data_IF_816725312661
#
_entry.id   IF_816725312661
#
_cell.length_a   1.000
_cell.length_b   1.000
_cell.length_c   1.000
_cell.angle_alpha   90.00
_cell.angle_beta   90.00
_cell.angle_gamma   90.00
#
_symmetry.space_group_name_H-M   'P 1'
#
loop_
_entity.id
_entity.type
_entity.pdbx_description
1 polymer ?
#
# COMPACT_ATOMS: atom_id res chain seq x y z
N UNK A 1 -16.06 -31.35 -12.15
CA UNK A 1 -16.44 -31.89 -11.04
C UNK A 1 -16.05 -30.63 -10.06
N UNK A 2 -17.23 -30.30 -8.89
CA UNK A 2 -16.81 -28.52 -7.95
C UNK A 2 -15.95 -29.27 -7.17
N UNK A 3 -14.58 -29.11 -7.04
CA UNK A 3 -14.08 -29.38 -5.99
C UNK A 3 -14.09 -28.51 -4.68
N UNK A 4 -14.41 -29.64 -3.52
CA UNK A 4 -15.10 -28.50 -2.22
C UNK A 4 -13.79 -27.57 -1.63
N UNK A 5 -14.27 -26.39 -1.12
CA UNK A 5 -13.37 -25.63 -0.45
C UNK A 5 -13.00 -26.32 0.78
N UNK A 6 -11.52 -26.85 1.29
CA UNK A 6 -11.18 -27.05 2.62
C UNK A 6 -12.37 -25.88 4.00
N UNK A 7 -12.57 -26.51 4.54
CA UNK A 7 -13.46 -26.00 5.34
C UNK A 7 -12.57 -26.91 6.54
N UNK A 8 -12.09 -25.83 7.46
CA UNK A 8 -11.68 -26.06 8.72
C UNK A 8 -12.94 -26.84 9.65
N UNK A 9 -12.60 -27.69 10.40
CA UNK A 9 -14.03 -28.31 11.18
C UNK A 9 -14.37 -27.08 11.96
N UNK A 10 -14.86 -26.19 12.04
CA UNK A 10 -14.91 -24.99 13.04
C UNK A 10 -16.41 -23.98 12.02
N UNK A 11 -16.43 -24.75 10.92
CA UNK A 11 -17.09 -23.48 9.91
C UNK A 11 -16.75 -22.61 9.52
N UNK A 12 -15.74 -21.65 10.28
CA UNK A 12 -14.88 -20.25 9.81
C UNK A 12 -14.25 -20.48 8.91
N UNK A 13 -14.15 -19.66 7.92
CA UNK A 13 -13.54 -19.39 6.16
C UNK A 13 -12.22 -19.54 7.23
N UNK A 14 -10.85 -20.29 6.72
CA UNK A 14 -9.57 -20.44 6.69
C UNK A 14 -8.88 -19.02 6.17
N UNK A 15 -8.38 -18.27 6.89
CA UNK A 15 -7.29 -17.24 6.64
C UNK A 15 -6.18 -17.35 6.06
N UNK A 16 -6.15 -18.59 5.68
CA UNK A 16 -4.43 -19.09 4.74
C UNK A 16 -5.37 -19.44 3.70
N UNK A 17 -5.32 -18.94 2.53
CA UNK A 17 -6.13 -19.01 1.30
C UNK A 17 -5.23 -20.68 0.49
N UNK A 18 -4.00 -20.46 0.55
CA UNK A 18 -2.92 -21.14 0.01
C UNK A 18 -1.58 -20.46 0.47
N UNK A 19 -0.45 -21.90 0.35
CA UNK A 19 0.93 -22.07 0.73
C UNK A 19 1.67 -22.90 -0.20
N UNK A 20 2.75 -22.01 -0.56
CA UNK A 20 3.54 -23.04 -1.70
C UNK A 20 5.14 -22.76 -1.27
N UNK A 21 5.10 -24.12 -0.70
CA UNK A 21 7.00 -23.93 -0.63
C UNK A 21 7.76 -24.54 -2.07
N UNK A 22 8.88 -24.01 -2.04
CA UNK A 22 10.08 -24.67 -3.02
C UNK A 22 11.12 -24.88 -2.01
N UNK A 23 12.51 -24.37 -3.20
CA UNK A 23 13.67 -24.32 -3.15
C UNK A 23 13.95 -23.22 -1.94
N UNK A 24 15.35 -22.94 -1.26
CA UNK A 24 15.33 -21.51 -0.74
C UNK A 24 15.55 -20.88 -1.70
N UNK A 25 15.04 -19.24 -1.10
CA UNK A 25 14.37 -18.31 -1.65
C UNK A 25 13.75 -17.45 -0.92
N UNK A 26 13.33 -16.46 -1.66
CA UNK A 26 12.49 -15.15 -0.86
C UNK A 26 10.85 -15.78 -0.60
N UNK A 27 10.48 -14.84 0.26
CA UNK A 27 9.20 -14.91 0.66
C UNK A 27 8.15 -14.35 0.26
N UNK A 28 7.45 -14.70 -0.64
CA UNK A 28 5.78 -13.52 -1.02
C UNK A 28 4.65 -13.76 -0.43
N UNK A 29 4.53 -12.74 0.77
CA UNK A 29 3.14 -12.48 1.19
C UNK A 29 2.04 -11.99 0.29
N UNK A 30 1.11 -12.26 0.00
CA UNK A 30 0.01 -11.56 -0.73
C UNK A 30 -1.31 -11.27 0.37
N UNK A 31 -2.19 -10.64 0.81
CA UNK A 31 -2.57 -10.16 1.96
C UNK A 31 -3.79 -9.44 0.65
N UNK A 32 -5.26 -9.82 1.02
CA UNK A 32 -6.58 -9.69 0.24
C UNK A 32 -7.48 -9.75 1.23
N UNK A 33 -8.27 -8.42 0.74
CA UNK A 33 -9.92 -7.79 1.78
C UNK A 33 -9.26 -7.50 2.92
N UNK A 34 -8.42 -7.01 2.91
CA UNK A 34 -8.15 -5.51 4.70
C UNK A 34 -9.49 -4.90 5.03
N UNK A 35 -10.08 -4.67 3.88
CA UNK A 35 -11.39 -4.08 3.81
C UNK A 35 -12.39 -5.44 3.65
N UNK A 36 -13.45 -5.53 4.28
CA UNK A 36 -14.76 -6.54 3.74
C UNK A 36 -15.41 -6.93 2.23
N UNK A 37 -15.38 -5.14 1.45
CA UNK A 37 -15.99 -5.06 0.44
C UNK A 37 -15.04 -5.19 -0.61
N UNK A 38 -13.87 -5.68 -0.67
CA UNK A 38 -13.12 -5.83 -1.34
C UNK A 38 -12.56 -7.33 -1.33
N UNK A 39 -13.23 -8.07 -2.34
CA UNK A 39 -13.37 -10.04 -2.06
C UNK A 39 -12.29 -9.61 -3.66
N UNK A 40 -11.91 -9.01 -4.49
CA UNK A 40 -11.05 -9.34 -5.31
C UNK A 40 -9.69 -9.96 -5.01
N UNK A 41 -8.90 -9.48 -3.99
CA UNK A 41 -8.00 -10.33 -3.96
C UNK A 41 -7.67 -11.63 -3.44
N UNK A 42 -8.89 -11.97 -2.93
CA UNK A 42 -9.26 -13.47 -1.62
C UNK A 42 -9.63 -14.12 -3.48
N UNK A 43 -10.19 -13.93 -4.42
CA UNK A 43 -10.95 -13.99 -5.49
C UNK A 43 -9.57 -14.46 -6.23
N UNK A 44 -9.13 -13.77 -6.68
CA UNK A 44 -7.55 -13.81 -7.62
C UNK A 44 -6.50 -14.82 -6.88
N UNK A 45 -6.44 -14.83 -5.64
CA UNK A 45 -5.02 -15.74 -4.94
C UNK A 45 -5.92 -16.71 -5.40
N UNK A 46 -7.26 -17.43 -5.07
CA UNK A 46 -7.64 -18.83 -5.08
C UNK A 46 -7.69 -19.42 -6.62
N UNK A 47 -7.53 -18.68 -7.64
CA UNK A 47 -7.20 -18.57 -8.97
C UNK A 47 -5.54 -18.63 -9.29
N UNK A 48 -5.19 -17.97 -9.00
CA UNK A 48 -3.20 -18.03 -8.68
C UNK A 48 -2.73 -19.61 -8.06
N UNK A 49 -2.96 -19.78 -6.86
CA UNK A 49 -2.91 -21.12 -5.95
C UNK A 49 -3.95 -22.51 -6.84
N UNK A 50 -5.21 -22.43 -7.45
CA UNK A 50 -5.42 -23.30 -8.66
C UNK A 50 -4.59 -23.93 -9.82
N UNK A 51 -4.45 -23.09 -10.28
CA UNK A 51 -3.19 -22.61 -11.24
C UNK A 51 -1.97 -23.24 -10.80
N UNK A 52 -1.36 -22.73 -9.89
CA UNK A 52 0.16 -23.07 -9.22
C UNK A 52 0.19 -24.75 -9.21
N UNK A 53 -1.25 -25.15 -8.46
CA UNK A 53 -1.48 -26.97 -8.23
C UNK A 53 -1.15 -27.38 -9.28
N UNK A 54 -2.37 -26.97 -10.49
CA UNK A 54 -2.29 -27.68 -11.80
C UNK A 54 -1.68 -27.93 -12.69
N UNK A 55 -0.54 -26.76 -12.32
CA UNK A 55 0.82 -26.12 -13.50
C UNK A 55 1.95 -27.57 -12.58
N UNK A 56 1.75 -27.32 -11.21
CA UNK A 56 3.17 -27.80 -10.65
C UNK A 56 4.46 -27.13 -11.10
N UNK A 57 4.70 -25.80 -10.81
CA UNK A 57 6.12 -24.92 -11.32
C UNK A 57 7.09 -25.79 -10.64
N UNK A 58 8.52 -25.78 -10.61
CA UNK A 58 9.31 -25.51 -9.62
C UNK A 58 9.65 -23.89 -9.16
N UNK A 59 9.47 -23.97 -7.58
CA UNK A 59 9.06 -22.59 -6.55
C UNK A 59 10.46 -22.32 -6.55
N UNK A 60 10.93 -21.40 -6.16
CA UNK A 60 12.22 -20.67 -5.80
C UNK A 60 11.85 -19.59 -4.19
N UNK A 61 11.28 -20.39 -3.07
CA UNK A 61 11.32 -19.61 -2.46
C UNK A 61 9.79 -20.41 -1.27
N UNK A 62 8.86 -19.25 -0.83
CA UNK A 62 7.42 -19.58 -0.53
C UNK A 62 6.36 -18.55 -1.02
N UNK A 63 5.37 -19.23 -1.32
CA UNK A 63 4.09 -17.95 -1.29
C UNK A 63 3.11 -18.44 -0.68
N UNK A 64 2.95 -17.13 0.15
CA UNK A 64 1.28 -17.38 0.63
C UNK A 64 0.40 -16.11 0.76
N UNK A 65 -0.82 -16.74 0.35
CA UNK A 65 -2.03 -15.85 0.47
C UNK A 65 -2.87 -15.91 1.59
N UNK A 66 -3.08 -14.93 2.16
CA UNK A 66 -3.56 -14.73 3.37
C UNK A 66 -5.29 -13.92 3.17
N UNK A 67 -6.12 -14.13 3.54
CA UNK A 67 -7.42 -13.39 3.58
C UNK A 67 -7.70 -12.61 4.74
N UNK A 68 -7.68 -11.32 4.69
CA UNK A 68 -7.38 -10.20 5.76
C UNK A 68 -8.68 -10.30 6.69
N UNK A 69 -9.89 -9.07 6.50
CA UNK A 69 -10.84 -9.43 7.86
C UNK A 69 -12.24 -10.12 7.49
N UNK A 70 -11.96 -11.33 7.77
CA UNK A 70 -12.94 -12.61 7.53
C UNK A 70 -14.07 -11.96 8.00
N UNK A 71 -14.49 -11.50 8.85
CA UNK A 71 -15.64 -11.11 9.32
C UNK A 71 -16.47 -9.79 8.98
N UNK A 72 -15.33 -9.46 8.13
CA UNK A 72 -16.24 -8.01 7.02
C UNK A 72 -16.49 -8.64 5.95
N UNK A 73 -15.33 -9.52 5.55
CA UNK A 73 -15.73 -9.70 4.32
C UNK A 73 -16.96 -10.83 4.04
N UNK A 74 -17.35 -11.66 5.27
CA UNK A 74 -18.78 -12.27 5.08
C UNK A 74 -19.49 -11.82 5.17
N UNK A 75 -19.30 -9.82 5.54
CA UNK A 75 -20.81 -9.22 5.68
C UNK A 75 -20.86 -8.11 4.09
N UNK A 76 -19.77 -8.49 3.57
CA UNK A 76 -19.59 -7.51 2.35
C UNK A 76 -19.26 -5.89 2.63
N UNK A 77 -18.88 -5.63 3.59
CA UNK A 77 -18.72 -4.46 4.32
C UNK A 77 -16.95 -3.83 4.65
N UNK A 78 -16.42 -2.66 4.44
CA UNK A 78 -15.45 -2.12 4.82
C UNK A 78 -14.82 -2.86 5.64
N UNK A 79 -15.57 -2.78 6.82
CA UNK A 79 -15.07 -2.53 8.23
C UNK A 79 -16.16 -3.19 8.87
N UNK A 80 -16.17 -4.29 10.16
CA UNK A 80 -17.48 -4.06 10.97
C UNK A 80 -17.18 -3.24 12.35
N UNK A 81 -16.54 -3.21 13.04
CA UNK A 81 -16.44 -1.95 14.31
C UNK A 81 -15.36 -0.48 13.72
N UNK A 82 -14.43 -0.86 13.15
CA UNK A 82 -12.98 0.21 12.73
C UNK A 82 -12.71 -0.58 11.24
N UNK A 83 -12.02 0.87 10.57
CA UNK A 83 -11.05 0.25 9.78
C UNK A 83 -9.95 -0.43 9.96
N UNK A 84 -9.86 -1.96 9.31
CA UNK A 84 -8.76 -2.29 10.20
C UNK A 84 -7.51 -1.92 9.72
N UNK A 85 -7.56 -1.67 8.19
CA UNK A 85 -6.30 -0.60 7.67
C UNK A 85 -5.78 0.45 8.52
N UNK A 86 -6.20 0.77 9.50
CA UNK A 86 -6.09 1.83 10.29
C UNK A 86 -5.68 1.66 11.72
N UNK A 87 -5.59 -0.34 12.15
CA UNK A 87 -5.12 -0.48 12.76
C UNK A 87 -3.94 -1.18 13.90
N UNK A 88 -3.10 -1.23 12.06
CA UNK A 88 -1.71 -1.50 12.76
C UNK A 88 -0.48 -0.49 13.01
N UNK A 89 -0.71 -0.05 14.43
CA UNK A 89 0.22 0.96 15.54
C UNK A 89 0.85 -0.31 16.15
N UNK A 90 2.22 -0.27 16.40
CA UNK A 90 2.94 -0.87 17.51
C UNK A 90 2.42 -1.08 19.13
N UNK A 91 2.16 0.37 19.05
CA UNK A 91 1.28 0.58 20.76
C UNK A 91 -0.20 -0.48 20.50
N UNK A 92 -0.93 -0.40 19.61
CA UNK A 92 -1.80 -1.25 19.78
C UNK A 92 -1.68 -2.73 19.53
N UNK A 93 -0.39 -3.04 18.84
CA UNK A 93 -0.75 -4.84 18.59
C UNK A 93 0.28 -4.95 20.57
N UNK A 94 1.39 -4.24 20.59
CA UNK A 94 1.47 -4.63 22.04
C UNK A 94 0.52 -5.04 23.30
N UNK A 95 -0.30 -3.27 23.18
CA UNK A 95 -1.67 -3.96 24.14
C UNK A 95 -2.50 -5.08 23.96
N UNK A 96 -3.08 -5.42 22.96
CA UNK A 96 -3.41 -6.47 22.41
C UNK A 96 -2.49 -7.63 22.58
N UNK A 97 -1.57 -7.99 22.70
CA UNK A 97 -0.44 -8.58 22.99
C UNK A 97 -0.28 -9.18 24.71
N UNK A 98 -0.46 -8.37 25.30
CA UNK A 98 -0.30 -8.46 26.79
C UNK A 98 -1.54 -8.28 27.31
N UNK A 99 -2.81 -8.14 26.89
CA UNK A 99 -4.07 -8.31 27.56
C UNK A 99 -4.28 -9.91 28.29
N UNK A 100 -4.30 -9.64 29.72
CA UNK A 100 -4.43 -11.06 30.19
C UNK A 100 -5.96 -11.49 29.91
N UNK A 101 -7.12 -10.31 30.05
CA UNK A 101 -8.47 -10.70 29.95
C UNK A 101 -8.76 -11.51 28.56
N UNK A 102 -7.83 -11.77 27.62
CA UNK A 102 -7.99 -11.86 26.22
C UNK A 102 -8.76 -11.05 25.56
N UNK A 103 -9.82 -11.63 24.79
CA UNK A 103 -10.04 -10.82 23.73
C UNK A 103 -11.59 -10.36 23.59
N UNK A 104 -12.15 -10.91 24.97
CA UNK A 104 -13.94 -11.09 25.63
C UNK A 104 -14.07 -9.02 25.33
N UNK A 105 -15.10 -8.87 24.81
CA UNK A 105 -15.49 -7.31 24.66
C UNK A 105 -14.52 -6.44 23.28
N UNK A 106 -13.34 -6.97 22.81
CA UNK A 106 -12.34 -6.33 22.29
C UNK A 106 -13.71 -6.14 20.77
N UNK A 107 -12.86 -5.03 19.92
CA UNK A 107 -13.54 -5.05 18.57
C UNK A 107 -12.93 -6.38 17.46
N UNK A 108 -13.94 -6.40 16.68
CA UNK A 108 -13.86 -7.52 15.75
C UNK A 108 -12.52 -7.42 14.76
N UNK A 109 -12.23 -6.04 14.44
CA UNK A 109 -11.10 -6.18 13.99
C UNK A 109 -9.65 -6.65 14.59
N UNK A 110 -9.51 -6.12 16.52
CA UNK A 110 -8.07 -6.64 16.84
C UNK A 110 -8.18 -8.39 17.13
N UNK A 111 -9.37 -8.62 16.93
CA UNK A 111 -9.51 -10.45 16.96
C UNK A 111 -8.78 -10.62 14.71
N UNK A 112 -9.22 -9.74 13.93
CA UNK A 112 -8.93 -10.37 12.57
C UNK A 112 -7.44 -9.64 12.72
N UNK A 113 -6.53 -8.99 13.32
CA UNK A 113 -5.30 -8.29 13.51
C UNK A 113 -4.52 -9.11 14.05
N UNK A 114 -5.02 -9.74 14.83
CA UNK A 114 -4.07 -10.80 15.61
C UNK A 114 -4.12 -11.98 15.01
N UNK A 115 -5.06 -12.21 14.09
CA UNK A 115 -5.24 -13.74 13.47
C UNK A 115 -4.12 -13.41 12.01
N UNK A 116 -4.62 -12.05 11.31
CA UNK A 116 -3.11 -11.94 10.37
C UNK A 116 -1.72 -11.69 11.14
N UNK A 117 -1.80 -11.02 11.71
CA UNK A 117 0.21 -11.09 12.70
C UNK A 117 0.64 -12.52 12.63
N UNK A 118 -0.28 -13.36 13.42
CA UNK A 118 0.23 -14.81 13.53
C UNK A 118 0.63 -15.50 12.45
N UNK A 119 -0.49 -15.14 10.92
CA UNK A 119 0.58 -16.15 9.75
C UNK A 119 1.63 -15.09 9.53
N UNK A 120 1.77 -13.91 9.45
CA UNK A 120 2.60 -12.52 8.96
C UNK A 120 3.93 -12.94 9.71
N UNK A 121 3.39 -13.26 11.05
CA UNK A 121 5.05 -13.96 11.90
C UNK A 121 5.42 -14.96 11.67
N UNK A 122 4.57 -16.06 11.42
CA UNK A 122 4.89 -17.20 10.95
C UNK A 122 5.76 -17.25 9.95
N UNK A 123 5.33 -16.93 8.84
CA UNK A 123 6.35 -16.52 7.29
C UNK A 123 7.35 -16.44 7.68
N UNK A 124 7.38 -15.07 8.57
CA UNK A 124 8.72 -14.22 8.56
C UNK A 124 9.54 -15.22 9.62
N UNK A 125 8.89 -16.17 10.25
CA UNK A 125 10.07 -16.55 10.98
C UNK A 125 10.53 -18.27 10.74
N UNK A 126 9.84 -18.56 9.22
CA UNK A 126 10.15 -19.32 7.92
C UNK A 126 10.95 -18.92 7.04
N UNK A 127 11.16 -17.69 7.03
CA UNK A 127 11.85 -17.26 5.77
C UNK A 127 13.10 -17.47 5.63
N UNK A 128 13.39 -17.77 4.23
CA UNK A 128 15.14 -17.93 3.68
C UNK A 128 15.74 -17.25 2.79
N UNK A 129 15.30 -16.24 3.18
CA UNK A 129 15.70 -15.35 1.98
C UNK A 129 14.46 -13.71 2.03
N UNK A 130 14.90 -12.47 1.17
CA UNK A 130 14.21 -11.01 1.34
C UNK A 130 12.83 -11.86 1.76
N UNK A 131 12.06 -10.87 2.33
CA UNK A 131 10.39 -11.12 2.44
C UNK A 131 10.01 -9.46 2.03
N UNK A 132 8.79 -10.22 1.23
CA UNK A 132 8.19 -8.78 0.20
C UNK A 132 6.62 -9.47 0.63
N UNK A 133 5.66 -7.92 0.58
CA UNK A 133 4.47 -7.98 1.29
C UNK A 133 3.71 -7.26 0.00
N UNK A 134 2.53 -7.77 -0.58
CA UNK A 134 1.74 -7.46 -1.55
C UNK A 134 0.47 -7.15 -0.92
N UNK A 135 0.13 -6.08 -0.52
CA UNK A 135 -1.45 -5.91 -0.03
C UNK A 135 -2.34 -5.07 -1.40
N UNK A 136 -3.52 -6.09 -1.67
CA UNK A 136 -4.21 -6.23 -2.43
C UNK A 136 -5.40 -5.70 -2.58
N UNK A 137 -6.00 -4.27 -2.97
CA UNK A 137 -6.91 -4.02 -3.22
C UNK A 137 -7.76 -3.06 -4.16
N UNK A 138 -8.91 -2.77 -4.00
CA UNK A 138 -9.91 -2.24 -5.26
C UNK A 138 -10.24 -1.06 -4.15
N UNK A 139 -10.84 0.13 -5.42
CA UNK A 139 -11.03 1.75 -4.98
C UNK A 139 -12.71 1.79 -5.80
N UNK A 140 -13.41 2.65 -4.19
CA UNK A 140 -14.14 2.86 -4.78
C UNK A 140 -14.64 3.97 -6.18
N UNK A 141 -13.85 4.34 -6.58
CA UNK A 141 -14.21 5.30 -7.61
C UNK A 141 -13.62 4.41 -8.93
N UNK A 142 -13.69 5.14 -9.82
CA UNK A 142 -13.21 4.74 -11.41
C UNK A 142 -12.02 5.11 -11.65
N UNK A 143 -11.17 3.88 -11.71
CA UNK A 143 -9.54 3.73 -11.18
C UNK A 143 -9.03 3.11 -12.45
N UNK A 144 -7.91 3.56 -13.23
CA UNK A 144 -6.83 2.50 -13.47
C UNK A 144 -6.26 1.77 -12.71
N UNK A 145 -5.37 0.12 -12.63
CA UNK A 145 -4.54 -0.19 -11.85
C UNK A 145 -3.51 0.02 -11.61
N UNK A 146 -3.54 0.84 -10.57
CA UNK A 146 -1.97 1.18 -9.70
C UNK A 146 -1.18 -0.01 -8.82
N UNK A 147 -0.03 0.81 -8.32
CA UNK A 147 0.96 0.21 -7.73
C UNK A 147 0.93 1.47 -6.19
N UNK A 148 1.07 1.23 -4.77
CA UNK A 148 1.45 2.23 -4.02
C UNK A 148 2.78 1.68 -3.46
N UNK A 149 3.27 2.46 -2.93
CA UNK A 149 4.94 2.18 -2.06
C UNK A 149 4.90 3.57 -1.37
N UNK A 150 5.38 2.83 -0.14
CA UNK A 150 6.59 3.81 0.41
C UNK A 150 7.72 3.88 -0.08
N UNK A 151 8.36 5.48 -0.06
CA UNK A 151 9.17 5.73 -0.79
C UNK A 151 10.94 5.36 -0.20
N UNK A 152 11.16 4.01 -0.16
CA UNK A 152 12.66 3.34 -0.10
C UNK A 152 12.85 3.06 -1.99
N UNK A 153 14.51 3.03 -1.63
CA UNK A 153 14.94 2.25 -2.70
C UNK A 153 14.62 0.57 -3.03
N UNK A 154 14.30 -0.10 -2.04
CA UNK A 154 13.94 -1.53 -1.99
C UNK A 154 12.69 -1.70 -2.76
N UNK A 155 11.84 -1.07 -1.85
CA UNK A 155 10.37 -0.71 -2.45
C UNK A 155 10.20 -0.34 -3.87
N UNK A 156 10.89 0.64 -4.05
CA UNK A 156 11.47 1.19 -5.63
C UNK A 156 11.71 -0.05 -6.62
N UNK A 157 12.82 -1.23 -6.49
CA UNK A 157 13.27 -1.51 -6.93
C UNK A 157 12.57 -3.13 -7.58
N UNK A 158 11.26 -2.86 -6.36
CA UNK A 158 10.21 -4.20 -6.49
C UNK A 158 9.20 -3.49 -7.55
N UNK A 159 8.62 -2.42 -7.12
CA UNK A 159 7.35 -1.69 -7.86
C UNK A 159 8.21 -1.63 -8.88
N UNK A 160 8.76 -1.14 -9.36
CA UNK A 160 9.21 -0.65 -10.56
C UNK A 160 9.46 -1.83 -11.67
N UNK A 161 9.39 -2.95 -10.99
CA UNK A 161 9.26 -4.53 -11.91
C UNK A 161 7.56 -4.21 -12.34
N UNK A 162 6.45 -3.97 -12.15
CA UNK A 162 5.25 -3.94 -12.61
C UNK A 162 4.99 -2.96 -13.31
N UNK A 163 4.37 -3.70 -14.85
CA UNK A 163 3.78 -2.37 -15.71
C UNK A 163 2.85 -1.40 -15.05
N UNK A 164 2.78 -0.68 -14.07
CA UNK A 164 1.54 -0.19 -13.74
C UNK A 164 2.04 1.34 -13.30
N UNK A 165 1.17 1.98 -13.27
CA UNK A 165 1.30 3.16 -12.46
C UNK A 165 1.98 2.97 -11.32
N UNK A 166 2.66 3.52 -10.70
CA UNK A 166 3.60 3.62 -9.29
C UNK A 166 3.83 5.01 -8.44
N UNK A 167 2.52 5.06 -7.49
CA UNK A 167 2.77 6.14 -6.56
C UNK A 167 3.28 5.91 -5.22
N UNK A 168 4.24 7.20 -5.78
CA UNK A 168 5.11 7.41 -4.20
C UNK A 168 4.52 8.04 -3.26
N UNK A 169 4.36 7.47 -1.74
CA UNK A 169 4.44 8.99 -0.75
C UNK A 169 3.25 8.92 -0.37
N UNK A 170 2.12 7.50 -0.30
CA UNK A 170 0.44 7.21 -0.20
C UNK A 170 1.00 7.11 1.39
N UNK A 171 1.76 6.06 1.63
CA UNK A 171 1.40 5.18 2.74
C UNK A 171 2.33 6.49 3.61
N UNK A 172 2.92 7.54 3.36
CA UNK A 172 3.40 8.32 4.39
C UNK A 172 2.52 9.65 4.86
N UNK A 173 1.15 9.51 4.39
CA UNK A 173 -0.28 10.23 4.76
C UNK A 173 -1.25 9.44 5.07
N UNK A 174 -1.11 8.38 5.15
CA UNK A 174 -1.40 7.68 6.38
C UNK A 174 -1.22 6.91 7.42
N UNK A 175 -2.05 6.64 8.42
CA UNK A 175 -1.48 5.83 9.93
C UNK A 175 -1.98 4.52 10.15
N UNK A 176 -1.21 3.73 10.67
CA UNK A 176 -1.92 2.44 11.24
C UNK A 176 -2.23 1.54 10.17
N UNK A 177 -1.75 1.71 8.80
CA UNK A 177 -1.47 0.76 7.41
C UNK A 177 -0.63 -0.55 8.36
N UNK A 178 -1.68 -1.88 7.71
CA UNK A 178 -0.38 -2.95 7.69
C UNK A 178 0.95 -2.80 6.37
N UNK A 179 0.96 -2.04 5.82
CA UNK A 179 2.01 -1.94 4.87
C UNK A 179 3.22 -0.97 5.87
N UNK A 180 2.30 0.00 6.63
CA UNK A 180 3.14 1.05 6.95
C UNK A 180 4.27 0.00 8.13
N UNK A 181 3.15 -0.69 9.09
CA UNK A 181 3.64 -1.70 9.94
C UNK A 181 4.51 -2.29 9.34
N UNK A 182 4.30 -3.52 8.23
CA UNK A 182 5.26 -4.24 8.00
C UNK A 182 6.95 -3.56 7.50
N UNK A 183 6.55 -2.40 6.70
CA UNK A 183 7.76 -1.28 5.69
C UNK A 183 8.53 -1.15 7.08
N UNK A 184 8.56 -0.63 8.44
CA UNK A 184 8.76 0.19 8.96
C UNK A 184 9.83 -1.31 9.96
N UNK A 185 9.60 -2.22 9.81
CA UNK A 185 10.12 -3.60 10.06
C UNK A 185 11.30 -4.27 9.23
N UNK A 186 11.71 -3.14 7.55
CA UNK A 186 12.51 -3.98 7.26
C UNK A 186 12.25 -4.43 5.83
N UNK A 187 10.54 -4.49 5.54
CA UNK A 187 10.15 -5.46 4.77
C UNK A 187 10.18 -4.49 3.19
N UNK A 188 10.10 -5.51 2.29
CA UNK A 188 9.60 -4.93 1.01
C UNK A 188 7.91 -5.05 0.78
N UNK A 189 7.58 -3.60 0.85
CA UNK A 189 6.01 -3.46 0.61
C UNK A 189 5.72 -2.89 -0.68
N UNK A 190 4.60 -3.37 -0.90
CA UNK A 190 3.84 -2.55 -2.19
C UNK A 190 1.95 -3.00 -1.84
N UNK A 191 1.14 -2.14 -1.97
CA UNK A 191 0.04 -2.04 -2.30
C UNK A 191 -0.43 -1.86 -3.70
N UNK A 192 -1.55 -3.04 -4.08
CA UNK A 192 -1.72 -2.65 -5.75
C UNK A 192 -3.29 -2.48 -5.65
N UNK A 193 -3.64 -1.56 -6.14
CA UNK A 193 -5.01 -0.96 -6.55
C UNK A 193 -5.62 -1.40 -7.74
N UNK A 194 -6.41 -2.77 -7.65
CA UNK A 194 -7.42 -3.44 -9.42
C UNK A 194 -7.67 -2.87 -9.92
N UNK A 195 -8.50 -1.36 -9.76
CA UNK A 195 -9.89 -0.65 -9.94
C UNK A 195 -10.87 -0.85 -8.87
N UNK A 196 -11.91 -0.72 -9.52
CA UNK A 196 -13.32 -0.58 -8.91
C UNK A 196 -14.14 -1.86 -8.27
N UNK A 197 -14.32 -1.39 -6.74
CA UNK A 197 -14.66 -2.88 -6.27
C UNK A 197 -15.70 -3.85 -7.21
N UNK A 198 -16.75 -3.08 -7.27
CA UNK A 198 -17.97 -4.30 -8.09
C UNK A 198 -17.55 -4.26 -9.64
N UNK A 199 -16.50 -4.08 -10.24
CA UNK A 199 -16.20 -4.12 -11.55
C UNK A 199 -15.21 -5.49 -11.76
N UNK A 200 -16.00 -6.28 -12.68
CA UNK A 200 -15.48 -7.79 -12.70
C UNK A 200 -14.06 -8.05 -12.86
N UNK A 201 -13.29 -6.57 -13.88
CA UNK A 201 -11.88 -6.81 -14.17
C UNK A 201 -11.10 -6.48 -13.47
N UNK A 202 -11.21 -5.67 -11.96
CA UNK A 202 -10.82 -5.88 -10.78
C UNK A 202 -9.90 -7.16 -10.58
N UNK A 203 -10.68 -7.74 -10.62
CA UNK A 203 -10.53 -9.50 -9.77
C UNK A 203 -8.96 -10.21 -11.00
N UNK A 204 -9.41 -9.75 -12.63
CA UNK A 204 -8.37 -10.25 -13.65
C UNK A 204 -7.46 -9.76 -13.11
N UNK A 205 -7.06 -8.31 -12.76
CA UNK A 205 -5.99 -7.37 -12.59
C UNK A 205 -5.52 -7.83 -11.50
N UNK A 206 -5.73 -7.85 -10.41
CA UNK A 206 -5.41 -8.48 -9.06
C UNK A 206 -4.36 -9.70 -9.27
N UNK A 207 -4.90 -10.69 -10.29
CA UNK A 207 -4.94 -12.14 -10.63
C UNK A 207 -3.43 -11.59 -11.04
N UNK A 208 -3.23 -10.75 -12.14
CA UNK A 208 -2.51 -9.91 -13.25
C UNK A 208 -0.97 -9.52 -12.18
N UNK A 209 -1.55 -8.70 -10.86
CA UNK A 209 -0.27 -8.35 -10.33
C UNK A 209 0.27 -9.30 -9.48
N UNK A 210 -0.36 -10.54 -8.84
CA UNK A 210 -0.32 -11.79 -8.36
C UNK A 210 0.73 -12.19 -9.13
N UNK A 211 0.56 -12.70 -10.15
CA UNK A 211 1.60 -13.34 -11.34
C UNK A 211 3.11 -12.61 -11.57
N UNK A 212 2.93 -11.28 -11.62
CA UNK A 212 3.56 -10.70 -11.80
C UNK A 212 4.82 -10.56 -10.51
N UNK A 213 4.07 -10.32 -9.16
CA UNK A 213 4.60 -10.29 -7.99
C UNK A 213 5.54 -11.57 -7.48
N UNK A 214 4.63 -12.91 -8.40
CA UNK A 214 5.55 -14.07 -8.36
C UNK A 214 6.72 -13.96 -8.96
N UNK A 215 7.38 -13.15 -10.33
CA UNK A 215 8.24 -13.57 -10.97
C UNK A 215 8.99 -11.89 -10.46
N UNK A 216 8.43 -10.70 -9.71
CA UNK A 216 9.13 -9.98 -9.34
C UNK A 216 9.60 -9.82 -8.09
N UNK A 217 9.04 -11.33 -7.19
CA UNK A 217 10.09 -11.74 -5.92
C UNK A 217 11.20 -13.03 -6.50
N UNK A 218 11.25 -13.46 -7.46
CA UNK A 218 12.16 -14.60 -7.84
C UNK A 218 11.80 -16.09 -8.13
N UNK A 219 10.10 -15.87 -7.54
CA UNK A 219 9.64 -17.40 -6.95
C UNK A 219 9.39 -18.09 -8.12
N UNK A 220 9.24 -17.76 -9.46
CA UNK A 220 9.01 -18.06 -10.57
C UNK A 220 10.19 -17.57 -11.41
N UNK A 221 11.23 -18.46 -11.74
CA UNK A 221 12.50 -17.72 -12.66
C UNK A 221 12.37 -17.92 -14.46
N UNK A 222 11.61 -18.43 -15.10
CA UNK A 222 11.28 -18.46 -16.14
C UNK A 222 9.90 -17.94 -16.90
N UNK A 223 9.84 -17.05 -17.56
CA UNK A 223 8.55 -16.56 -18.26
C UNK A 223 8.35 -18.05 -19.42
N UNK A 224 8.73 -18.30 -19.61
CA UNK A 224 8.46 -19.85 -20.84
C UNK A 224 7.77 -21.19 -19.78
N UNK A 225 8.09 -20.91 -18.48
CA UNK A 225 7.15 -22.20 -18.07
C UNK A 225 6.12 -21.64 -17.50
N UNK A 226 5.81 -20.79 -17.55
CA UNK A 226 4.16 -19.40 -16.68
C UNK A 226 4.10 -18.66 -18.01
N UNK A 227 2.83 -18.92 -18.95
CA UNK A 227 2.87 -17.98 -19.68
C UNK A 227 1.87 -16.68 -19.39
N UNK A 228 0.95 -16.89 -17.64
CA UNK A 228 0.40 -16.11 -17.26
C UNK A 228 1.24 -14.83 -16.91
N UNK A 229 2.80 -14.92 -16.48
CA UNK A 229 3.51 -13.95 -16.30
C UNK A 229 3.52 -13.14 -17.64
N UNK A 230 3.66 -13.53 -18.64
CA UNK A 230 4.03 -12.55 -19.27
C UNK A 230 2.62 -11.65 -20.03
N UNK A 231 1.52 -12.42 -19.79
CA UNK A 231 0.20 -12.42 -20.06
C UNK A 231 -0.33 -11.17 -19.55
N UNK A 232 -0.02 -11.35 -18.00
CA UNK A 232 -0.03 -10.44 -17.05
C UNK A 232 0.56 -9.42 -17.04
N UNK A 233 1.95 -9.28 -17.68
CA UNK A 233 2.44 -8.32 -17.61
C UNK A 233 1.97 -7.14 -19.13
N UNK A 234 2.03 -8.13 -19.94
CA UNK A 234 0.75 -7.18 -21.00
C UNK A 234 -0.29 -6.87 -21.25
N UNK A 235 -1.05 -7.31 -20.51
CA UNK A 235 -2.22 -6.65 -19.71
C UNK A 235 -2.12 -5.24 -19.27
N UNK A 236 -1.29 -5.75 -18.07
CA UNK A 236 -1.47 -4.38 -16.87
C UNK A 236 -0.57 -3.29 -17.41
N UNK A 237 0.44 -3.72 -18.67
CA UNK A 237 1.00 -2.31 -19.18
C UNK A 237 -0.06 -1.91 -20.06
N UNK A 238 -0.92 -1.96 -20.86
CA UNK A 238 -2.24 -1.83 -21.67
C UNK A 238 -2.74 -1.30 -21.19
N UNK A 239 -3.37 -1.44 -19.92
CA UNK A 239 -4.45 -0.78 -19.38
C UNK A 239 -3.33 0.62 -18.83
N UNK A 240 -2.04 0.27 -18.02
CA UNK A 240 -1.90 1.62 -17.51
C UNK A 240 -0.67 2.70 -19.10
N UNK A 241 -0.77 2.57 -19.86
CA UNK A 241 -0.02 2.83 -21.02
C UNK A 241 -0.16 4.44 -21.01
N UNK A 242 -1.34 5.01 -20.34
CA UNK A 242 -2.09 6.26 -20.91
C UNK A 242 -1.77 7.19 -19.78
N UNK A 243 -1.44 6.26 -18.48
CA UNK A 243 -0.59 7.61 -17.88
C UNK A 243 0.39 7.60 -17.19
N UNK A 244 1.22 8.88 -16.19
CA UNK A 244 2.08 8.86 -15.72
C UNK A 244 3.07 7.38 -14.97
N UNK A 245 4.53 7.25 -15.84
CA UNK A 245 4.65 5.81 -14.98
C UNK A 245 5.17 5.95 -13.29
N UNK A 246 5.39 7.22 -12.90
CA UNK A 246 5.37 7.32 -11.61
C UNK A 246 4.83 8.73 -11.02
N UNK A 247 4.37 8.87 -10.02
CA UNK A 247 3.48 9.87 -9.42
C UNK A 247 3.82 10.09 -8.02
N UNK A 248 3.92 11.33 -7.29
CA UNK A 248 4.08 11.14 -6.22
C UNK A 248 2.51 12.16 -5.54
N UNK A 249 2.47 11.74 -4.57
CA UNK A 249 1.47 12.13 -2.98
C UNK A 249 2.19 13.62 -2.93
N UNK A 250 1.44 14.31 -3.11
CA UNK A 250 1.76 15.85 -2.63
C UNK A 250 0.67 16.39 -2.02
N UNK A 251 -0.52 16.09 -1.37
CA UNK A 251 -1.99 16.38 -0.81
C UNK A 251 -2.70 15.33 -0.42
N UNK A 252 -3.17 15.09 0.51
CA UNK A 252 -3.91 14.88 1.52
C UNK A 252 -5.22 15.37 1.77
N UNK A 253 -6.54 15.13 0.88
CA UNK A 253 -7.68 15.92 1.72
C UNK A 253 -8.41 14.88 2.95
N UNK A 254 -7.84 15.33 4.71
CA UNK A 254 -8.30 14.28 5.42
C UNK A 254 -10.07 14.60 5.40
N UNK A 255 -11.03 13.62 5.92
CA UNK A 255 -12.42 13.97 6.45
C UNK A 255 -13.15 13.64 7.40
N UNK A 256 -14.02 14.19 8.05
CA UNK A 256 -13.97 14.16 9.49
C UNK A 256 -15.82 13.40 9.59
N UNK A 257 -15.67 12.52 10.62
CA UNK A 257 -17.38 11.80 10.55
C UNK A 257 -17.72 12.65 11.14
N UNK A 258 -19.16 13.12 10.27
CA UNK A 258 -20.27 13.98 10.26
C UNK A 258 -19.94 15.70 9.71
N UNK A 259 -18.98 15.78 9.15
CA UNK A 259 -18.52 17.64 8.59
C UNK A 259 -19.65 17.20 7.20
N UNK A 260 -20.58 16.15 6.52
CA UNK A 260 -21.02 16.20 5.60
C UNK A 260 -20.19 16.15 4.10
N UNK A 261 -18.71 16.29 4.09
CA UNK A 261 -17.89 16.18 3.07
C UNK A 261 -18.62 15.09 2.06
N UNK A 262 -18.72 15.77 0.80
CA UNK A 262 -19.26 15.20 -0.48
C UNK A 262 -18.15 15.77 -1.65
N UNK A 263 -17.57 14.37 -2.69
CA UNK A 263 -16.61 14.69 -3.84
C UNK A 263 -17.74 15.12 -4.74
N UNK A 264 -16.97 16.36 -5.67
CA UNK A 264 -18.41 16.49 -6.37
C UNK A 264 -17.88 15.00 -7.41
N UNK A 265 -19.54 15.26 -8.46
CA UNK A 265 -19.43 13.75 -8.89
C UNK A 265 -18.58 14.06 -10.44
N UNK A 266 -18.23 12.69 -10.97
CA UNK A 266 -17.61 12.60 -12.20
C UNK A 266 -15.87 12.88 -11.79
N UNK A 267 -15.46 12.30 -10.27
CA UNK A 267 -14.10 12.38 -10.82
C UNK A 267 -13.46 11.20 -10.85
N UNK A 268 -12.58 10.67 -11.37
CA UNK A 268 -12.05 9.83 -12.16
C UNK A 268 -10.47 9.27 -10.89
N UNK A 269 -9.60 8.39 -10.37
CA UNK A 269 -8.24 8.63 -10.43
C UNK A 269 -7.39 8.68 -11.33
N UNK A 270 -6.66 9.59 -11.55
CA UNK A 270 -5.30 10.00 -12.06
C UNK A 270 -5.69 10.91 -13.05
N UNK A 271 -7.27 11.49 -12.99
CA UNK A 271 -7.85 12.84 -13.75
C UNK A 271 -7.30 14.12 -13.22
N UNK A 272 -7.02 14.85 -14.49
CA UNK A 272 -6.11 16.29 -14.14
C UNK A 272 -6.92 16.93 -13.67
N UNK A 273 -6.46 17.84 -12.92
CA UNK A 273 -6.94 19.17 -12.21
C UNK A 273 -6.00 20.34 -12.11
N UNK A 274 -6.87 21.38 -12.15
CA UNK A 274 -6.00 22.37 -12.23
C UNK A 274 -6.54 23.69 -10.85
N UNK A 275 -5.32 24.24 -10.78
CA UNK A 275 -4.95 25.28 -9.52
C UNK A 275 -6.31 25.69 -9.15
N UNK A 276 -7.17 25.78 -8.48
CA UNK A 276 -8.46 26.70 -8.13
C UNK A 276 -9.24 25.83 -8.43
N UNK A 277 -9.47 24.76 -9.26
CA UNK A 277 -10.64 23.87 -9.52
C UNK A 277 -11.18 23.15 -8.44
N UNK A 278 -12.82 23.41 -8.19
CA UNK A 278 -13.47 23.04 -7.27
C UNK A 278 -13.42 21.34 -6.94
N UNK A 279 -13.41 20.86 -6.48
CA UNK A 279 -13.17 19.10 -5.90
C UNK A 279 -14.41 18.33 -5.68
N UNK A 280 -14.36 19.26 -4.11
CA UNK A 280 -15.55 18.50 -3.05
C UNK A 280 -16.45 19.99 -2.25
N UNK A 281 -16.97 19.67 -1.36
CA UNK A 281 -18.20 20.44 -0.63
C UNK A 281 -18.31 19.63 0.57
N UNK A 282 -18.44 20.80 1.51
CA UNK A 282 -19.01 20.08 3.00
C UNK A 282 -19.90 20.86 3.36
N UNK A 283 -20.83 21.08 4.45
CA UNK A 283 -21.61 21.72 4.53
C UNK A 283 -21.09 23.22 4.63
N UNK A 284 -20.58 23.73 4.85
CA UNK A 284 -19.93 24.81 5.48
C UNK A 284 -18.67 26.24 4.00
N UNK A 285 -18.18 24.57 3.07
CA UNK A 285 -16.81 25.35 2.67
C UNK A 285 -17.10 24.14 1.13
N UNK A 286 -16.82 25.19 0.47
CA UNK A 286 -15.86 24.53 -0.93
C UNK A 286 -14.88 24.19 -1.31
N UNK A 287 -13.93 23.04 -1.41
CA UNK A 287 -12.52 22.54 -1.10
C UNK A 287 -12.15 22.89 -3.22
N UNK A 288 -10.88 23.72 -3.86
CA UNK A 288 -10.56 23.34 -4.48
C UNK A 288 -9.23 23.22 -4.28
N UNK A 289 -8.45 22.87 -5.71
CA UNK A 289 -7.36 22.26 -5.95
C UNK A 289 -6.27 23.54 -5.72
N UNK A 290 -5.16 22.80 -4.43
CA UNK A 290 -3.83 23.83 -4.25
C UNK A 290 -3.55 24.42 -5.46
N UNK A 291 -2.76 23.16 -6.14
CA UNK A 291 -2.21 23.43 -7.20
C UNK A 291 -2.58 22.85 -8.26
N UNK A 292 -1.82 22.54 -9.56
CA UNK A 292 -2.18 21.18 -10.97
C UNK A 292 -1.69 20.54 -10.56
N UNK A 293 -2.18 19.01 -11.02
CA UNK A 293 -1.94 17.98 -10.76
C UNK A 293 -2.95 16.85 -11.11
N UNK A 294 -3.09 15.55 -10.51
CA UNK A 294 -4.26 14.61 -10.70
C UNK A 294 -4.78 14.00 -9.54
N UNK A 295 -6.19 13.70 -9.46
CA UNK A 295 -6.52 13.43 -8.59
C UNK A 295 -6.73 11.97 -8.29
N UNK A 296 -6.74 11.59 -6.73
CA UNK A 296 -6.35 9.99 -6.77
C UNK A 296 -7.30 9.61 -5.39
N UNK A 297 -8.09 8.59 -6.03
CA UNK A 297 -9.02 7.99 -4.88
C UNK A 297 -10.08 8.66 -4.21
N UNK A 298 -10.82 9.61 -5.22
CA UNK A 298 -12.16 10.14 -4.98
C UNK A 298 -12.88 9.59 -4.03
N UNK A 299 -13.50 10.04 -2.39
CA UNK A 299 -14.64 9.20 -1.42
C UNK A 299 -16.04 9.34 -2.10
N UNK A 300 -16.26 8.20 -2.86
CA UNK A 300 -17.64 8.06 -3.55
C UNK A 300 -18.30 7.14 -2.69
N UNK A 301 -17.77 6.47 -1.44
CA UNK A 301 -18.34 5.40 -0.38
C UNK A 301 -18.43 6.38 1.30
N UNK A 302 -19.66 5.65 1.98
CA UNK A 302 -20.34 6.65 2.51
C UNK A 302 -19.07 6.20 4.33
N UNK A 303 -18.28 5.53 3.90
CA UNK A 303 -17.32 5.32 5.08
C UNK A 303 -15.93 5.74 4.36
N UNK A 304 -15.16 6.47 5.48
CA UNK A 304 -13.74 6.80 4.87
C UNK A 304 -13.14 7.80 5.64
N UNK A 305 -11.93 8.14 5.82
CA UNK A 305 -11.06 9.20 6.54
C UNK A 305 -10.47 9.91 5.46
N UNK A 306 -10.18 9.65 4.24
CA UNK A 306 -9.60 10.47 3.32
C UNK A 306 -10.45 10.54 2.22
N UNK A 307 -10.87 11.85 1.53
CA UNK A 307 -11.79 12.58 0.67
C UNK A 307 -10.81 12.23 -0.91
N UNK A 308 -9.35 12.71 -0.91
CA UNK A 308 -8.99 13.05 -2.10
C UNK A 308 -7.41 13.00 -1.55
N UNK A 309 -6.66 12.58 -2.58
CA UNK A 309 -5.19 12.85 -2.57
C UNK A 309 -4.65 13.55 -4.55
N UNK A 310 -4.12 14.89 -4.34
CA UNK A 310 -3.51 15.49 -5.34
C UNK A 310 -2.00 14.73 -5.23
N UNK A 311 -1.76 14.55 -6.53
CA UNK A 311 -0.71 13.48 -7.31
C UNK A 311 -0.09 14.62 -7.87
N UNK A 312 1.44 14.40 -8.21
CA UNK A 312 2.09 14.82 -9.85
C UNK A 312 2.69 13.89 -10.24
N UNK A 313 3.45 14.20 -11.42
CA UNK A 313 4.24 13.39 -11.80
C UNK A 313 6.28 13.51 -11.85
N UNK A 314 6.42 12.25 -11.00
CA UNK A 314 7.61 12.02 -10.59
C UNK A 314 8.51 12.20 -11.87
N UNK A 315 9.39 12.81 -12.12
CA UNK A 315 10.22 12.62 -13.58
C UNK A 315 11.13 11.58 -13.33
N UNK A 316 11.58 10.54 -14.61
CA UNK A 316 12.73 9.77 -14.16
C UNK A 316 14.00 10.36 -14.20
N UNK A 317 14.29 11.64 -14.13
CA UNK A 317 15.11 12.18 -13.77
C UNK A 317 15.22 12.47 -12.34
N UNK A 318 14.39 12.60 -12.04
CA UNK A 318 14.03 12.97 -10.78
C UNK A 318 14.84 11.73 -9.68
N UNK A 319 14.44 10.40 -10.47
CA UNK A 319 13.83 9.25 -9.58
C UNK A 319 15.63 8.71 -9.65
N UNK A 320 15.84 8.88 -10.92
CA UNK A 320 17.28 8.31 -10.85
C UNK A 320 18.67 9.30 -9.67
N UNK A 321 17.92 10.82 -9.79
CA UNK A 321 19.06 11.74 -9.26
C UNK A 321 18.55 11.64 -7.28
N UNK A 322 17.20 11.28 -7.23
CA UNK A 322 16.85 10.85 -5.59
C UNK A 322 17.75 9.29 -5.31
N UNK A 323 17.78 8.75 -6.42
CA UNK A 323 18.25 7.34 -6.16
C UNK A 323 20.19 7.76 -5.36
N UNK A 324 20.66 8.24 -6.24
CA UNK A 324 22.14 8.71 -6.87
C UNK A 324 22.74 9.70 -5.11
N UNK A 325 21.82 9.97 -5.24
CA UNK A 325 21.92 10.99 -3.14
C UNK A 325 21.70 10.35 -2.33
N UNK A 326 20.61 8.83 -2.85
CA UNK A 326 20.57 7.90 -1.32
C UNK A 326 21.94 7.33 -0.99
N UNK A 327 22.22 6.68 -2.10
CA UNK A 327 23.37 5.63 -2.33
C UNK A 327 24.81 6.35 -1.50
N UNK A 328 24.75 7.79 -2.18
CA UNK A 328 25.68 8.41 -1.41
C UNK A 328 25.75 9.19 0.06
N UNK A 329 24.13 8.52 0.61
CA UNK A 329 24.36 9.12 2.02
C UNK A 329 24.78 10.87 2.15
N UNK A 330 24.00 11.43 0.66
CA UNK A 330 23.79 12.59 1.19
C UNK A 330 22.83 13.56 2.13
N UNK A 331 22.28 12.58 2.73
CA UNK A 331 21.68 13.36 3.76
C UNK A 331 22.14 13.88 4.99
N UNK A 332 23.78 13.26 4.96
CA UNK A 332 24.61 13.67 6.02
C UNK A 332 25.12 15.35 5.71
N UNK A 333 25.02 15.87 4.31
CA UNK A 333 25.02 16.70 4.30
C UNK A 333 23.64 17.76 4.50
N UNK A 334 22.78 18.00 4.58
CA UNK A 334 21.48 18.81 5.11
C UNK A 334 21.61 19.25 5.92
N UNK A 335 22.56 18.81 6.98
CA UNK A 335 22.68 19.85 8.20
C UNK A 335 23.35 21.01 7.70
N UNK A 336 23.85 20.97 6.75
CA UNK A 336 24.38 22.68 5.98
C UNK A 336 23.77 24.10 6.23
N UNK A 337 22.13 22.81 5.57
CA UNK A 337 21.07 23.83 5.19
C UNK A 337 20.92 24.83 5.83
N UNK A 338 20.55 26.23 6.28
CA UNK A 338 20.07 26.90 6.78
C UNK A 338 18.81 26.78 7.40
N UNK A 339 18.76 26.45 9.03
CA UNK A 339 17.39 26.09 9.46
C UNK A 339 16.96 24.14 9.40
N UNK A 340 17.76 23.59 9.45
CA UNK A 340 18.23 22.03 9.24
C UNK A 340 18.83 21.62 9.95
N UNK A 341 18.40 20.53 11.04
CA UNK A 341 18.95 19.38 11.82
C UNK A 341 18.49 18.37 12.29
N UNK A 342 19.42 17.86 12.35
CA UNK A 342 18.80 16.11 13.03
C UNK A 342 18.39 15.95 14.31
N UNK A 343 17.28 15.16 14.71
CA UNK A 343 17.09 15.20 15.91
C UNK A 343 17.99 14.12 16.54
N UNK A 344 17.60 14.89 18.11
CA UNK A 344 19.03 14.07 18.76
C UNK A 344 18.48 12.68 19.28
N UNK A 345 17.08 12.58 19.25
CA UNK A 345 16.59 11.56 19.37
C UNK A 345 16.57 10.10 18.43
N UNK A 346 16.34 10.64 17.05
CA UNK A 346 16.27 9.98 15.73
C UNK A 346 16.98 10.79 14.98
N UNK A 347 18.44 9.64 14.43
CA UNK A 347 19.03 10.41 12.98
C UNK A 347 18.35 9.77 11.66
N UNK A 348 16.92 9.24 11.99
CA UNK A 348 16.20 9.27 10.45
C UNK A 348 15.43 10.49 10.90
N UNK A 349 15.35 11.74 11.79
CA UNK A 349 14.27 12.64 11.89
C UNK A 349 15.09 13.78 11.84
N UNK A 350 14.52 14.74 11.05
CA UNK A 350 15.15 16.16 10.66
C UNK A 350 14.37 17.49 10.96
N UNK A 351 14.33 18.36 11.88
CA UNK A 351 13.60 19.25 12.23
C UNK A 351 13.92 20.80 11.73
N UNK A 352 13.32 20.63 10.59
CA UNK A 352 13.86 22.42 9.82
C UNK A 352 12.97 23.57 10.49
N UNK A 353 13.35 24.49 11.05
CA UNK A 353 12.74 25.56 11.35
C UNK A 353 12.20 26.56 10.18
N UNK A 354 10.68 26.28 9.68
CA UNK A 354 10.44 27.26 8.78
C UNK A 354 10.84 28.60 8.46
N UNK A 355 10.95 29.63 9.12
CA UNK A 355 11.60 30.85 9.16
C UNK A 355 12.98 31.48 8.49
N UNK A 356 13.67 30.18 8.61
CA UNK A 356 14.96 29.91 8.15
C UNK A 356 15.43 29.62 7.23
N UNK A 357 14.52 28.33 7.22
CA UNK A 357 15.19 27.34 6.42
C UNK A 357 14.10 27.63 4.62
N UNK A 358 15.20 27.65 3.43
CA UNK A 358 15.04 28.13 2.47
C UNK A 358 13.73 27.50 1.70
N UNK A 359 12.99 27.92 0.92
CA UNK A 359 12.00 26.98 0.32
C UNK A 359 12.13 25.62 -0.23
N UNK A 360 13.29 25.44 -1.09
CA UNK A 360 14.18 24.40 -1.58
C UNK A 360 14.65 23.36 -0.21
N UNK A 361 14.96 23.79 0.98
CA UNK A 361 15.61 22.47 1.87
C UNK A 361 14.33 21.41 1.95
N UNK A 362 13.12 21.46 2.30
CA UNK A 362 12.12 20.59 2.54
C UNK A 362 12.18 19.42 0.89
N UNK A 363 12.45 19.99 -0.23
CA UNK A 363 11.99 19.59 -1.73
C UNK A 363 13.73 18.79 -1.96
N UNK A 364 15.12 19.11 -0.89
CA UNK A 364 16.06 18.13 -1.17
C UNK A 364 15.97 17.07 -0.15
N UNK A 365 15.02 17.64 1.01
CA UNK A 365 14.83 16.30 2.24
C UNK A 365 14.45 15.47 1.82
N UNK A 366 13.60 15.51 0.47
CA UNK A 366 12.22 14.56 -0.18
C UNK A 366 13.13 13.80 -1.18
N UNK A 367 14.21 14.38 -2.00
CA UNK A 367 15.15 13.87 -2.46
C UNK A 367 15.79 12.63 -1.88
N UNK A 368 16.37 12.97 -0.64
CA UNK A 368 17.09 11.94 0.41
C UNK A 368 15.90 11.37 0.78
N UNK A 369 14.90 11.14 0.49
CA UNK A 369 13.92 10.37 1.41
C UNK A 369 12.84 10.90 2.55
N UNK A 370 13.51 11.72 3.10
CA UNK A 370 12.48 12.67 4.10
C UNK A 370 11.29 12.70 3.96
N UNK A 371 9.94 11.89 4.03
CA UNK A 371 8.79 12.20 3.88
C UNK A 371 7.95 12.68 4.61
N UNK A 372 7.76 12.20 5.54
CA UNK A 372 6.43 11.64 6.89
C UNK A 372 6.80 12.79 7.77
N UNK A 373 5.49 13.48 7.53
CA UNK A 373 5.89 15.33 8.19
C UNK A 373 4.69 15.49 9.25
N UNK A 374 5.46 15.74 10.43
CA UNK A 374 4.97 16.60 11.35
C UNK A 374 5.01 18.20 11.45
N UNK A 375 4.07 18.66 11.83
CA UNK A 375 4.08 20.46 12.17
C UNK A 375 3.80 20.32 13.47
N UNK A 376 4.86 21.11 14.54
CA UNK A 376 5.28 21.19 15.46
C UNK A 376 5.55 22.75 15.45
N UNK A 377 4.65 24.04 15.80
CA UNK A 377 4.46 25.23 15.70
C UNK A 377 5.22 25.83 14.42
N UNK A 378 6.34 26.49 14.37
CA UNK A 378 6.80 26.78 13.64
C UNK A 378 7.94 25.73 12.72
N UNK A 379 8.39 24.87 13.50
CA UNK A 379 8.93 23.48 12.84
C UNK A 379 8.21 22.92 12.30
N UNK A 380 8.95 22.51 11.28
CA UNK A 380 8.42 20.85 10.40
C UNK A 380 9.45 20.10 10.42
N UNK A 381 8.87 18.82 11.38
CA UNK A 381 9.64 17.74 11.60
C UNK A 381 9.56 16.40 10.34
N UNK A 382 10.41 16.22 9.75
CA UNK A 382 10.31 15.56 8.55
C UNK A 382 11.23 14.02 8.82
N UNK A 383 10.98 12.71 8.27
CA UNK A 383 11.14 11.44 8.63
C UNK A 383 11.39 10.43 7.62
N UNK A 384 12.51 9.81 7.40
CA UNK A 384 12.33 9.04 6.37
C UNK A 384 12.35 7.66 7.29
N UNK A 385 12.12 6.39 6.18
CA UNK A 385 12.02 5.06 6.44
C UNK A 385 13.44 5.05 6.38
N UNK A 386 13.85 3.32 7.40
CA UNK A 386 15.29 2.75 6.78
C UNK A 386 15.77 2.12 5.48
N UNK A 387 16.48 2.43 4.76
CA UNK A 387 16.45 1.79 3.69
C UNK A 387 17.03 -0.05 3.48
#
# INVERSE_FOLDING_TARGET
MHGTPHKDTTGTASRVIGRTVGEAGATLLCLGSLHGNEPAGVIALRRVFAQLEAASPPIRGEFVGIAGNLAALARRQRYVDHDLNRCWTSERIERLRSSQRGLAGSAVEDRELLGILAEVEGAIAGARGDVFFLDLHTTSGDSPSFGTIADTLRNRAFALRFPVPIILGLEEHLEGTFLEYVNTSGYVTMGFEGGRHEDPISIDRVEQCVWVGLWAAGLLSDRDEMPQIEQASVALAAAGSRFPRVLEVRYRHPVVEGDGFQMEPGYASFQPVRSGQLLARDQSRSYTALEGGRILMPLYQTQGEDGYFLMREFSGFWLKLSAVLRLLHFDSMLRLLPGVRHSPEDPNTLIIDRRIARWFALQVAHLVGFRKRRLDGETLIVTRRPE
#
